data_IF_813947798456
#
_entry.id   IF_813947798456
#
_cell.length_a   1.000
_cell.length_b   1.000
_cell.length_c   1.000
_cell.angle_alpha   90.00
_cell.angle_beta   90.00
_cell.angle_gamma   90.00
#
_symmetry.space_group_name_H-M   'P 1'
#
loop_
_entity.id
_entity.type
_entity.pdbx_description
1 polymer ?
#
# COMPACT_ATOMS: atom_id res chain seq x y z
N UNK A 1 52.76 -10.97 -48.48
CA UNK A 1 52.98 -12.46 -48.57
C UNK A 1 54.27 -12.25 -47.51
N UNK A 2 53.94 -12.54 -46.10
CA UNK A 2 54.49 -12.62 -44.82
C UNK A 2 54.40 -10.93 -44.23
N UNK A 3 53.63 -11.60 -42.56
CA UNK A 3 54.25 -10.80 -41.55
C UNK A 3 54.80 -9.41 -40.87
N UNK A 4 54.04 -9.04 -40.20
CA UNK A 4 54.54 -8.70 -38.86
C UNK A 4 53.70 -8.34 -37.61
N UNK A 5 53.62 -9.14 -36.66
CA UNK A 5 53.02 -8.96 -35.27
C UNK A 5 53.45 -7.83 -34.57
N UNK A 6 52.67 -7.77 -33.23
CA UNK A 6 53.37 -6.81 -31.91
C UNK A 6 52.66 -5.47 -31.32
N UNK A 7 52.08 -5.86 -30.13
CA UNK A 7 51.96 -6.77 -28.80
C UNK A 7 51.58 -5.72 -27.87
N UNK A 8 50.85 -7.01 -26.77
CA UNK A 8 50.82 -6.40 -25.61
C UNK A 8 48.94 -5.62 -25.56
N UNK A 9 48.62 -6.27 -24.30
CA UNK A 9 48.89 -6.99 -23.35
C UNK A 9 47.31 -7.31 -22.58
N UNK A 10 47.51 -8.70 -22.30
CA UNK A 10 47.21 -9.90 -20.79
C UNK A 10 46.19 -9.43 -19.94
N UNK A 11 45.25 -9.63 -19.27
CA UNK A 11 44.78 -10.31 -18.12
C UNK A 11 44.14 -11.42 -17.72
N UNK A 12 44.58 -12.60 -17.83
CA UNK A 12 44.53 -13.79 -16.62
C UNK A 12 43.19 -14.35 -16.68
N UNK A 13 43.14 -15.52 -17.39
CA UNK A 13 42.41 -17.04 -16.80
C UNK A 13 41.97 -16.80 -15.22
N UNK A 14 40.69 -16.63 -15.81
CA UNK A 14 40.05 -18.22 -14.60
C UNK A 14 39.39 -18.95 -15.34
N UNK A 15 39.24 -20.26 -15.09
CA UNK A 15 38.88 -21.28 -15.84
C UNK A 15 38.13 -22.44 -14.83
N UNK A 16 37.28 -23.10 -14.73
CA UNK A 16 36.68 -24.26 -14.16
C UNK A 16 35.78 -23.50 -12.94
N UNK A 17 34.52 -23.58 -12.94
CA UNK A 17 33.45 -25.11 -12.28
C UNK A 17 32.00 -24.25 -12.84
N UNK A 18 31.96 -25.51 -13.63
CA UNK A 18 30.30 -26.39 -14.16
C UNK A 18 29.40 -26.70 -12.52
N UNK A 19 28.92 -25.67 -12.35
CA UNK A 19 28.20 -26.24 -12.01
C UNK A 19 27.01 -26.34 -12.23
N UNK A 20 26.24 -27.87 -13.12
CA UNK A 20 25.13 -28.51 -13.09
C UNK A 20 24.13 -28.20 -11.98
N UNK A 21 23.38 -26.82 -12.12
CA UNK A 21 22.53 -26.77 -10.99
C UNK A 21 21.28 -27.55 -11.70
N UNK A 22 21.22 -28.88 -11.69
CA UNK A 22 20.26 -29.71 -11.38
C UNK A 22 19.29 -29.64 -10.32
N UNK A 23 18.38 -28.26 -10.37
CA UNK A 23 17.49 -27.89 -9.71
C UNK A 23 16.44 -28.95 -10.28
N UNK A 24 16.12 -30.12 -9.68
CA UNK A 24 15.02 -31.34 -9.12
C UNK A 24 14.08 -30.64 -9.08
N UNK A 25 13.03 -30.22 -9.94
CA UNK A 25 11.84 -29.75 -9.40
C UNK A 25 10.94 -30.90 -9.43
N UNK A 26 11.04 -31.41 -8.37
CA UNK A 26 10.17 -32.43 -7.78
C UNK A 26 8.94 -31.53 -7.27
N UNK A 27 8.22 -31.03 -8.23
CA UNK A 27 6.92 -30.74 -7.35
C UNK A 27 6.17 -31.72 -7.69
N UNK A 28 6.21 -33.03 -7.23
CA UNK A 28 5.04 -33.94 -8.00
C UNK A 28 4.21 -33.80 -6.25
N UNK A 29 3.36 -33.11 -6.14
CA UNK A 29 2.25 -33.27 -5.27
C UNK A 29 1.40 -32.62 -6.17
N UNK A 30 0.41 -33.39 -7.20
CA UNK A 30 -1.06 -33.68 -7.32
C UNK A 30 -1.69 -34.02 -6.54
N UNK A 31 -2.05 -33.17 -5.47
CA UNK A 31 -2.92 -33.67 -4.52
C UNK A 31 -4.69 -33.14 -5.11
N UNK A 32 -4.98 -33.84 -5.71
CA UNK A 32 -6.18 -33.83 -6.22
C UNK A 32 -7.55 -32.68 -5.01
N UNK A 33 -7.40 -31.62 -5.07
CA UNK A 33 -7.86 -30.61 -4.43
C UNK A 33 -8.47 -29.84 -5.16
N UNK A 34 -9.99 -30.25 -5.61
CA UNK A 34 -10.64 -29.08 -5.95
C UNK A 34 -10.83 -27.95 -6.69
N UNK A 35 -10.48 -28.58 -8.11
CA UNK A 35 -10.49 -27.23 -8.78
C UNK A 35 -11.25 -26.05 -8.77
N UNK A 36 -10.73 -25.18 -7.77
CA UNK A 36 -11.50 -23.61 -7.34
C UNK A 36 -11.15 -23.20 -8.45
N UNK A 37 -11.94 -22.65 -9.36
CA UNK A 37 -11.66 -22.04 -10.48
C UNK A 37 -11.25 -20.60 -9.80
N UNK A 38 -10.35 -20.56 -10.59
CA UNK A 38 -9.34 -19.30 -10.01
C UNK A 38 -9.64 -18.12 -11.33
N UNK A 39 -9.78 -17.30 -10.93
CA UNK A 39 -9.71 -15.83 -11.60
C UNK A 39 -8.93 -15.51 -12.66
N UNK A 40 -7.30 -16.12 -12.40
CA UNK A 40 -6.40 -15.75 -13.35
C UNK A 40 -5.46 -16.95 -13.62
N UNK A 41 -4.27 -17.16 -14.06
CA UNK A 41 -3.45 -18.54 -14.42
C UNK A 41 -2.55 -18.51 -13.59
N UNK A 42 -2.42 -19.26 -12.28
CA UNK A 42 -1.78 -19.32 -10.88
C UNK A 42 -0.40 -19.18 -11.79
N UNK A 43 0.19 -19.18 -12.56
CA UNK A 43 1.70 -19.32 -12.86
C UNK A 43 2.07 -18.00 -13.71
N UNK A 44 1.13 -17.16 -13.96
CA UNK A 44 1.52 -15.87 -14.12
C UNK A 44 1.03 -15.19 -13.07
N UNK A 45 0.66 -15.17 -11.99
CA UNK A 45 0.17 -14.88 -10.68
C UNK A 45 1.80 -14.37 -9.75
N UNK A 46 2.16 -15.98 -9.95
CA UNK A 46 3.73 -16.46 -9.16
C UNK A 46 4.86 -15.59 -9.93
N UNK A 47 4.40 -15.77 -11.51
CA UNK A 47 5.76 -15.21 -11.86
C UNK A 47 5.75 -13.58 -12.00
N UNK A 48 4.41 -13.37 -11.73
CA UNK A 48 5.06 -11.61 -11.09
C UNK A 48 4.90 -11.07 -9.91
N UNK A 49 4.89 -11.88 -8.97
CA UNK A 49 5.23 -12.08 -7.08
C UNK A 49 6.33 -12.36 -7.40
N UNK A 50 7.19 -13.38 -7.78
CA UNK A 50 8.52 -13.37 -7.83
C UNK A 50 9.32 -12.56 -8.04
N UNK A 51 9.07 -11.74 -9.51
CA UNK A 51 9.29 -10.33 -10.09
C UNK A 51 9.83 -9.47 -8.79
N UNK A 52 8.98 -9.08 -7.65
CA UNK A 52 8.99 -7.92 -6.85
C UNK A 52 8.96 -8.47 -5.53
N UNK A 53 9.29 -9.76 -5.19
CA UNK A 53 9.64 -10.11 -3.89
C UNK A 53 11.42 -10.37 -3.84
N UNK A 54 12.18 -10.63 -3.06
CA UNK A 54 13.40 -10.84 -3.07
C UNK A 54 13.55 -12.42 -3.40
N UNK A 55 14.80 -12.79 -4.04
CA UNK A 55 15.12 -14.36 -4.60
C UNK A 55 15.44 -14.91 -3.70
N UNK A 56 15.19 -15.13 -2.56
CA UNK A 56 15.38 -16.00 -1.43
C UNK A 56 13.75 -16.17 -0.63
N UNK A 57 12.95 -15.49 -1.18
CA UNK A 57 11.72 -15.52 -0.32
C UNK A 57 10.75 -16.97 -1.31
N UNK A 58 10.48 -17.84 -0.54
CA UNK A 58 9.65 -18.96 -0.85
C UNK A 58 8.19 -18.56 -0.35
N UNK A 59 7.21 -18.37 -1.71
CA UNK A 59 5.75 -18.79 -1.59
C UNK A 59 5.32 -19.61 -1.30
N UNK A 60 4.46 -19.82 -0.30
CA UNK A 60 3.59 -21.11 0.03
C UNK A 60 2.13 -20.75 -0.76
N UNK A 61 1.71 -22.14 -1.06
CA UNK A 61 0.49 -22.43 -2.15
C UNK A 61 -0.39 -21.66 -1.32
N UNK A 62 -1.27 -21.96 -0.09
CA UNK A 62 -2.02 -20.86 0.23
C UNK A 62 -1.83 -19.46 0.00
N UNK A 63 -0.79 -18.97 -0.37
CA UNK A 63 -0.64 -17.62 -0.42
C UNK A 63 -0.37 -17.10 -1.91
N UNK A 64 -0.49 -18.26 -2.64
CA UNK A 64 -1.07 -18.43 -4.31
C UNK A 64 -2.25 -18.36 -4.59
N UNK A 65 -3.02 -18.87 -4.15
CA UNK A 65 -3.89 -18.85 -4.14
C UNK A 65 -4.78 -17.63 -3.42
N UNK A 66 -4.80 -17.46 -2.40
CA UNK A 66 -5.31 -15.89 -1.73
C UNK A 66 -4.94 -14.54 -2.63
N UNK A 67 -3.54 -14.26 -2.95
CA UNK A 67 -3.36 -13.44 -3.99
C UNK A 67 -4.32 -13.34 -5.50
N UNK A 68 -4.31 -14.81 -5.59
CA UNK A 68 -5.15 -14.90 -7.08
C UNK A 68 -6.75 -14.54 -6.56
N UNK A 69 -7.54 -15.29 -5.60
CA UNK A 69 -8.62 -14.39 -5.33
C UNK A 69 -8.91 -13.15 -4.93
N UNK A 70 -7.78 -12.48 -4.25
CA UNK A 70 -7.67 -10.71 -4.26
C UNK A 70 -7.72 -10.35 -5.12
N UNK A 71 -7.00 -10.39 -6.13
CA UNK A 71 -6.89 -9.74 -7.29
C UNK A 71 -8.23 -9.88 -8.22
N UNK A 72 -9.30 -11.20 -8.05
CA UNK A 72 -10.03 -11.06 -8.71
C UNK A 72 -10.84 -10.28 -7.47
N UNK A 73 -11.30 -9.74 -6.26
CA UNK A 73 -12.17 -9.33 -5.63
C UNK A 73 -11.63 -7.90 -6.14
N UNK A 74 -10.22 -7.05 -6.32
CA UNK A 74 -9.85 -5.82 -6.65
C UNK A 74 -10.59 -5.43 -8.03
N UNK A 75 -10.53 -6.32 -8.90
CA UNK A 75 -11.12 -6.31 -10.45
C UNK A 75 -12.71 -6.48 -10.36
N UNK A 76 -13.29 -7.11 -9.01
CA UNK A 76 -14.52 -6.59 -9.02
C UNK A 76 -15.25 -5.74 -8.12
N UNK A 77 -14.40 -5.33 -7.09
CA UNK A 77 -14.84 -3.44 -6.88
C UNK A 77 -14.49 -2.46 -8.21
N UNK A 78 -13.57 -2.87 -8.94
CA UNK A 78 -13.17 -1.56 -10.11
C UNK A 78 -14.56 -2.03 -11.06
N UNK A 79 -15.30 -2.91 -11.25
CA UNK A 79 -16.38 -3.24 -12.19
C UNK A 79 -17.32 -2.57 -11.52
N UNK A 80 -17.84 -2.49 -9.98
CA UNK A 80 -18.98 -2.61 -9.56
C UNK A 80 -18.82 -0.32 -9.84
N UNK A 81 -17.50 0.42 -9.07
CA UNK A 81 -17.54 1.61 -9.55
C UNK A 81 -17.52 1.88 -10.87
N UNK A 82 -17.01 0.91 -11.98
CA UNK A 82 -17.42 1.11 -13.36
C UNK A 82 -18.96 1.39 -13.77
N UNK A 83 -20.07 0.38 -12.95
CA UNK A 83 -21.06 0.32 -13.12
C UNK A 83 -21.60 1.85 -12.51
N UNK A 84 -21.49 2.65 -11.94
CA UNK A 84 -21.90 4.02 -11.42
C UNK A 84 -21.89 5.20 -12.14
N UNK A 85 -21.43 4.59 -13.39
CA UNK A 85 -21.08 5.79 -14.75
C UNK A 85 -22.46 5.28 -15.22
N UNK A 86 -23.39 6.03 -15.75
CA UNK A 86 -24.68 6.12 -16.57
C UNK A 86 -24.43 5.78 -18.12
N UNK A 87 -23.43 5.54 -18.44
CA UNK A 87 -23.00 5.14 -20.10
C UNK A 87 -22.97 3.69 -20.30
N UNK A 88 -23.22 3.15 -21.27
CA UNK A 88 -23.44 2.31 -22.06
C UNK A 88 -21.81 1.43 -22.38
N UNK A 89 -20.80 2.29 -22.19
CA UNK A 89 -19.49 1.90 -22.81
C UNK A 89 -18.40 2.62 -21.66
N UNK A 90 -17.77 1.89 -21.03
CA UNK A 90 -16.53 1.96 -20.81
C UNK A 90 -15.35 2.73 -21.42
N UNK A 91 -14.95 3.94 -20.86
CA UNK A 91 -14.30 4.61 -21.27
C UNK A 91 -12.93 4.50 -20.59
N UNK A 92 -11.67 5.09 -21.21
CA UNK A 92 -10.32 4.86 -20.17
C UNK A 92 -10.80 6.04 -19.15
N UNK A 93 -11.15 6.89 -18.67
CA UNK A 93 -11.30 8.01 -17.71
C UNK A 93 -12.07 7.72 -16.94
N UNK A 94 -13.13 6.51 -17.07
CA UNK A 94 -13.84 5.85 -16.46
C UNK A 94 -13.15 4.80 -15.81
N UNK A 95 -12.09 4.40 -16.24
CA UNK A 95 -11.11 3.47 -15.86
C UNK A 95 -10.15 4.16 -14.69
N UNK A 96 -9.52 5.16 -15.50
CA UNK A 96 -8.89 5.86 -14.92
C UNK A 96 -8.88 6.09 -13.24
N UNK A 97 -9.86 6.84 -13.12
CA UNK A 97 -10.97 7.03 -11.76
C UNK A 97 -11.00 6.04 -10.99
N UNK A 98 -11.59 4.80 -11.62
CA UNK A 98 -11.99 3.51 -10.53
C UNK A 98 -10.93 2.89 -9.72
N UNK A 99 -9.70 2.99 -10.63
CA UNK A 99 -8.08 2.61 -10.47
C UNK A 99 -7.48 3.63 -9.80
N UNK A 100 -7.47 4.85 -9.58
CA UNK A 100 -7.11 5.80 -8.95
C UNK A 100 -6.42 5.18 -7.17
N UNK A 101 -7.08 5.02 -6.41
CA UNK A 101 -7.56 4.34 -5.13
C UNK A 101 -6.49 3.07 -5.07
N UNK A 102 -5.81 2.53 -5.97
CA UNK A 102 -5.28 1.15 -5.91
C UNK A 102 -4.04 1.55 -6.28
N UNK A 103 -4.00 2.57 -7.26
CA UNK A 103 -2.63 3.25 -8.25
C UNK A 103 -2.13 4.44 -7.12
N UNK A 104 -2.26 5.03 -6.17
CA UNK A 104 -2.11 5.84 -5.38
C UNK A 104 -2.40 5.49 -3.82
N UNK A 105 -2.33 4.75 -3.30
CA UNK A 105 -2.53 4.29 -2.13
C UNK A 105 -2.33 4.25 -0.94
N UNK A 106 -0.24 4.78 -1.10
CA UNK A 106 0.54 5.31 -0.19
C UNK A 106 0.31 6.87 -0.49
N UNK A 107 -0.08 7.61 -1.01
CA UNK A 107 -0.12 8.91 -1.17
C UNK A 107 -1.37 9.22 -0.29
N UNK A 108 -2.39 8.29 -0.52
CA UNK A 108 -3.77 8.58 -0.14
C UNK A 108 -3.48 8.51 1.33
N UNK A 109 -2.66 7.50 2.55
CA UNK A 109 -2.31 7.55 3.16
C UNK A 109 -1.27 8.28 4.18
N UNK A 110 -0.89 8.69 3.31
CA UNK A 110 0.38 9.93 3.72
C UNK A 110 -0.68 11.12 4.15
N UNK A 111 -1.43 11.73 3.40
CA UNK A 111 -2.26 12.47 3.07
C UNK A 111 -3.58 12.12 4.33
N UNK A 112 -4.30 11.01 4.29
CA UNK A 112 -4.82 10.38 5.67
C UNK A 112 -4.35 10.71 7.12
N UNK A 113 -3.02 10.72 7.28
CA UNK A 113 -2.15 10.81 8.37
C UNK A 113 -1.82 12.31 8.56
N UNK A 114 -1.31 13.01 7.81
CA UNK A 114 -1.45 14.38 7.48
C UNK A 114 -3.10 15.29 7.83
N UNK A 115 -4.13 14.90 7.83
CA UNK A 115 -5.45 15.73 7.83
C UNK A 115 -5.96 15.15 8.95
N UNK A 116 -5.24 13.81 9.50
CA UNK A 116 -5.48 13.15 10.94
C UNK A 116 -5.14 14.20 11.93
N UNK A 117 -3.16 14.66 11.69
CA UNK A 117 -2.75 15.42 12.64
C UNK A 117 -3.44 17.41 12.36
N UNK A 118 -3.65 17.42 11.20
CA UNK A 118 -4.19 18.87 11.46
C UNK A 118 -6.12 18.39 12.30
N UNK A 119 -6.86 17.96 12.71
CA UNK A 119 -7.85 17.40 12.83
C UNK A 119 -7.98 17.72 14.60
N UNK A 120 -6.35 16.95 15.05
CA UNK A 120 -6.16 16.67 16.37
C UNK A 120 -5.70 18.49 16.57
N UNK A 121 -4.92 18.94 15.84
CA UNK A 121 -4.78 20.74 16.15
C UNK A 121 -5.99 21.61 16.61
N UNK A 122 -6.64 21.29 15.75
CA UNK A 122 -7.75 22.66 15.34
C UNK A 122 -8.79 21.88 16.96
N UNK A 123 -8.84 20.45 17.24
CA UNK A 123 -9.48 19.74 18.44
C UNK A 123 -8.78 20.61 19.15
N UNK A 124 -7.38 20.52 19.81
CA UNK A 124 -7.06 21.50 20.52
C UNK A 124 -6.82 22.71 21.14
N UNK A 125 -7.05 23.19 19.71
CA UNK A 125 -7.42 24.71 19.44
C UNK A 125 -8.68 25.05 20.14
N UNK A 126 -9.63 24.46 19.55
CA UNK A 126 -10.97 24.83 20.35
C UNK A 126 -10.90 24.01 21.78
N UNK A 127 -10.45 23.35 22.33
CA UNK A 127 -10.07 22.71 23.97
C UNK A 127 -9.88 23.89 25.03
N UNK A 128 -8.84 24.55 23.90
CA UNK A 128 -8.10 25.38 24.68
C UNK A 128 -8.97 26.98 24.67
N UNK A 129 -9.69 27.60 23.53
CA UNK A 129 -10.60 28.28 23.73
C UNK A 129 -11.76 28.06 24.44
N UNK A 130 -12.28 26.56 24.92
CA UNK A 130 -13.51 26.03 25.91
C UNK A 130 -12.94 26.42 27.27
N UNK A 131 -11.55 26.54 27.23
CA UNK A 131 -11.20 26.70 28.46
C UNK A 131 -10.66 27.78 29.12
N UNK A 132 -10.45 28.78 28.17
CA UNK A 132 -10.38 30.53 28.23
C UNK A 132 -12.26 31.23 28.49
N UNK A 133 -12.65 30.68 27.54
CA UNK A 133 -14.23 30.86 28.12
C UNK A 133 -14.82 30.53 29.32
N UNK A 134 -14.75 29.34 30.22
CA UNK A 134 -14.85 28.91 30.65
C UNK A 134 -14.06 29.48 32.36
N UNK A 135 -13.05 30.18 31.73
CA UNK A 135 -12.14 30.91 32.80
C UNK A 135 -13.05 32.70 33.02
N UNK A 136 -12.93 32.87 31.69
CA UNK A 136 -13.91 34.21 32.15
C UNK A 136 -15.18 34.33 32.45
N UNK A 137 -16.49 33.09 32.05
CA UNK A 137 -17.46 32.92 32.92
C UNK A 137 -17.18 33.17 34.55
N UNK A 138 -16.16 32.32 35.16
CA UNK A 138 -16.16 32.19 36.48
C UNK A 138 -15.14 33.27 36.84
N UNK A 139 -14.79 33.95 36.20
CA UNK A 139 -14.26 35.01 36.64
C UNK A 139 -15.53 36.17 37.15
N UNK A 140 -16.72 36.75 36.01
CA UNK A 140 -17.42 37.24 35.60
C UNK A 140 -18.39 36.72 37.19
N UNK A 141 -18.72 35.42 37.58
CA UNK A 141 -19.76 34.93 38.16
C UNK A 141 -18.83 35.31 39.97
N UNK A 142 -17.72 35.66 40.00
CA UNK A 142 -16.75 35.86 41.29
C UNK A 142 -17.20 37.38 41.54
N UNK A 143 -17.00 38.29 40.49
CA UNK A 143 -17.44 39.79 40.66
C UNK A 143 -18.89 39.99 41.04
N UNK A 144 -19.44 39.53 40.83
CA UNK A 144 -20.81 39.59 41.07
C UNK A 144 -21.27 39.24 42.80
N UNK A 145 -20.30 38.69 43.37
CA UNK A 145 -20.38 37.80 44.80
C UNK A 145 -19.78 38.68 46.04
N UNK A 146 -18.85 39.23 45.41
CA UNK A 146 -17.88 40.22 46.03
C UNK A 146 -18.19 41.66 46.32
N UNK A 147 -19.37 42.27 45.76
CA UNK A 147 -19.64 43.72 46.19
C UNK A 147 -20.42 44.02 47.23
N UNK A 148 -21.36 42.52 47.68
CA UNK A 148 -22.52 42.41 48.75
C UNK A 148 -21.79 42.25 49.93
N UNK A 149 -20.36 42.19 50.47
CA UNK A 149 -20.14 41.87 51.56
C UNK A 149 -19.79 43.49 52.53
N UNK A 150 -19.30 44.66 51.95
CA UNK A 150 -18.17 45.45 52.66
C UNK A 150 -19.10 46.43 52.73
N UNK A 151 -21.30 46.43 53.10
CA UNK A 151 -21.37 48.08 53.75
C UNK A 151 -22.32 46.90 54.75
N UNK A 152 -21.51 46.85 55.48
CA UNK A 152 -22.30 46.69 57.28
C UNK A 152 -20.88 46.84 58.45
N UNK A 153 -20.64 48.15 58.65
CA UNK A 153 -20.36 48.84 60.24
C UNK A 153 -20.65 49.88 60.08
#
# INVERSE_FOLDING_TARGET
MADFDEDNQTIEETDVENSEIEETDVETEETLEEDEKLPFAKAEVVRLMKQHLDSDKMIREQVKVEMNKFLGDVLVNVCKQLNDYPYSTVEYEMLKESTYPYRNIERINEEKIRILKHLDAIKADCDALSMDVKATLKINDKADEEEDEDDLF
#
